data_IF_514161516091
#
_entry.id   IF_514161516091
#
_cell.length_a   1.000
_cell.length_b   1.000
_cell.length_c   1.000
_cell.angle_alpha   90.00
_cell.angle_beta   90.00
_cell.angle_gamma   90.00
#
_symmetry.space_group_name_H-M   'P 1'
#
loop_
_entity.id
_entity.type
_entity.pdbx_description
1 polymer ?
#
# COMPACT_ATOMS: atom_id res chain seq x y z
N UNK A 1 -30.28 -28.20 31.98
CA UNK A 1 -29.67 -27.18 31.95
C UNK A 1 -30.26 -25.96 31.05
N UNK A 2 -29.49 -24.55 31.71
CA UNK A 2 -30.28 -23.93 31.34
C UNK A 2 -30.06 -22.62 30.22
N UNK A 3 -30.42 -22.47 29.20
CA UNK A 3 -30.49 -22.37 28.08
C UNK A 3 -29.75 -20.73 27.77
N UNK A 4 -30.33 -20.16 28.92
CA UNK A 4 -30.31 -18.69 29.09
C UNK A 4 -28.60 -18.10 29.42
N UNK A 5 -27.93 -19.00 30.00
CA UNK A 5 -26.30 -19.34 30.10
C UNK A 5 -25.62 -19.42 29.18
N UNK A 6 -25.66 -20.15 27.75
CA UNK A 6 -25.41 -20.84 27.13
C UNK A 6 -25.19 -19.16 26.09
N UNK A 7 -26.66 -18.78 26.18
CA UNK A 7 -26.49 -17.67 25.11
C UNK A 7 -25.91 -16.46 25.98
N UNK A 8 -25.63 -15.87 27.26
CA UNK A 8 -24.56 -14.97 27.61
C UNK A 8 -22.92 -15.85 27.41
N UNK A 9 -22.53 -16.59 27.49
CA UNK A 9 -21.56 -17.40 27.17
C UNK A 9 -21.08 -16.97 25.31
N UNK A 10 -21.81 -17.36 24.83
CA UNK A 10 -21.85 -16.90 23.14
C UNK A 10 -21.72 -15.35 22.51
N UNK A 11 -22.34 -14.54 23.39
CA UNK A 11 -21.99 -13.13 23.78
C UNK A 11 -20.72 -12.27 23.94
N UNK A 12 -20.22 -13.00 24.41
CA UNK A 12 -19.11 -12.54 25.50
C UNK A 12 -17.58 -12.45 23.95
N UNK A 13 -17.74 -12.76 23.15
CA UNK A 13 -16.54 -12.40 22.05
C UNK A 13 -17.31 -12.85 20.61
N UNK A 14 -18.04 -12.07 20.01
CA UNK A 14 -17.90 -12.43 18.74
C UNK A 14 -16.98 -12.56 17.59
N UNK A 15 -16.11 -13.26 16.84
CA UNK A 15 -14.88 -13.38 16.15
C UNK A 15 -15.05 -12.68 15.27
N UNK A 16 -16.08 -12.03 14.72
CA UNK A 16 -16.97 -10.96 13.78
C UNK A 16 -16.42 -9.87 14.55
N UNK A 17 -16.79 -9.59 15.89
CA UNK A 17 -16.01 -7.94 16.43
C UNK A 17 -14.91 -7.81 16.07
N UNK A 18 -13.88 -9.04 16.35
CA UNK A 18 -12.94 -9.03 16.60
C UNK A 18 -12.17 -8.89 14.74
N UNK A 19 -12.58 -9.49 14.18
CA UNK A 19 -12.62 -9.38 12.74
C UNK A 19 -12.83 -8.25 11.93
N UNK A 20 -13.98 -7.24 12.26
CA UNK A 20 -14.10 -6.24 12.17
C UNK A 20 -12.77 -5.02 12.69
N UNK A 21 -12.83 -5.41 14.10
CA UNK A 21 -12.04 -4.30 14.63
C UNK A 21 -10.50 -4.52 14.25
N UNK A 22 -10.08 -6.11 13.52
CA UNK A 22 -8.75 -6.24 13.13
C UNK A 22 -8.62 -5.65 11.14
N UNK A 23 -9.52 -6.36 10.74
CA UNK A 23 -9.45 -5.61 9.30
C UNK A 23 -9.40 -3.69 9.22
N UNK A 24 -10.21 -3.14 10.27
CA UNK A 24 -10.06 -1.44 10.90
C UNK A 24 -8.64 -1.40 11.06
N UNK A 25 -8.31 -2.33 11.67
CA UNK A 25 -6.92 -1.97 12.43
C UNK A 25 -5.39 -2.28 10.65
N UNK A 26 -6.03 -3.21 9.97
CA UNK A 26 -4.90 -3.14 8.36
C UNK A 26 -5.58 -2.08 7.39
N UNK A 27 -6.32 -1.57 7.49
CA UNK A 27 -7.16 -0.57 6.97
C UNK A 27 -5.74 0.33 7.23
N UNK A 28 -6.02 0.83 8.09
CA UNK A 28 -5.60 2.52 8.95
C UNK A 28 -3.82 1.89 8.59
N UNK A 29 -3.46 1.07 9.04
CA UNK A 29 -2.06 -0.08 8.48
C UNK A 29 -1.36 0.47 6.85
N UNK A 30 -2.39 -0.20 6.14
CA UNK A 30 -1.92 0.05 4.60
C UNK A 30 -2.00 1.31 3.95
N UNK A 31 -3.04 2.51 4.68
CA UNK A 31 -3.21 4.25 4.48
C UNK A 31 -1.97 4.66 5.07
N UNK A 32 -1.35 3.96 6.43
CA UNK A 32 0.06 4.87 6.37
C UNK A 32 1.06 4.41 5.35
N UNK A 33 1.03 2.89 5.29
CA UNK A 33 2.15 2.71 4.12
C UNK A 33 2.15 3.05 3.02
N UNK A 34 0.74 3.58 2.40
CA UNK A 34 0.79 4.40 1.29
C UNK A 34 1.16 5.49 1.26
N UNK A 35 0.75 6.39 2.08
CA UNK A 35 0.96 7.88 2.76
C UNK A 35 2.36 7.86 2.53
N UNK A 36 3.53 6.87 3.77
CA UNK A 36 4.74 7.02 3.45
C UNK A 36 5.38 6.53 1.87
N UNK A 37 5.17 5.92 1.61
CA UNK A 37 5.17 5.53 0.14
C UNK A 37 5.04 6.51 -1.18
N UNK A 38 3.82 7.35 -0.94
CA UNK A 38 3.43 8.58 -1.72
C UNK A 38 4.76 10.12 -1.12
N UNK A 39 4.92 9.71 -0.01
CA UNK A 39 6.37 10.52 0.47
C UNK A 39 7.30 10.11 -0.43
N UNK A 40 7.55 9.19 0.04
CA UNK A 40 8.97 8.72 -0.86
C UNK A 40 8.89 8.83 -1.93
N UNK A 41 7.85 8.23 -2.68
CA UNK A 41 7.91 8.53 -4.34
C UNK A 41 7.95 10.12 -5.07
N UNK A 42 7.24 11.16 -4.29
CA UNK A 42 7.49 12.38 -4.50
C UNK A 42 8.77 13.05 -4.38
N UNK A 43 9.12 12.68 -3.19
CA UNK A 43 10.69 12.93 -2.80
C UNK A 43 11.90 12.49 -4.12
N UNK A 44 11.83 11.18 -4.27
CA UNK A 44 12.56 10.60 -5.33
C UNK A 44 12.57 11.32 -6.48
N UNK A 45 11.25 11.80 -6.92
CA UNK A 45 10.80 12.00 -8.21
C UNK A 45 11.61 14.27 -8.47
N UNK A 46 11.65 14.50 -6.94
CA UNK A 46 11.92 15.85 -6.80
C UNK A 46 13.10 15.77 -6.84
N UNK A 47 14.20 14.90 -5.87
CA UNK A 47 15.76 14.92 -6.17
C UNK A 47 15.89 14.72 -7.94
N UNK A 48 15.31 13.60 -8.07
CA UNK A 48 16.05 13.02 -9.82
C UNK A 48 15.94 14.57 -10.71
N UNK A 49 14.61 14.96 -10.55
CA UNK A 49 13.92 16.53 -11.28
C UNK A 49 15.38 17.54 -10.76
N UNK A 50 15.62 17.76 -9.71
CA UNK A 50 16.81 18.56 -9.54
C UNK A 50 18.46 18.46 -9.72
N UNK A 51 18.40 17.00 -10.01
CA UNK A 51 19.60 16.75 -10.38
C UNK A 51 19.64 17.02 -12.06
N UNK A 52 18.90 16.74 -12.51
CA UNK A 52 18.90 17.16 -13.63
C UNK A 52 18.47 18.52 -14.10
N UNK A 53 18.24 19.35 -13.76
CA UNK A 53 17.65 20.42 -13.39
C UNK A 53 19.35 21.48 -13.41
N UNK A 54 19.98 20.94 -12.08
CA UNK A 54 21.26 21.38 -11.46
C UNK A 54 22.62 20.93 -12.63
N UNK A 55 22.49 19.41 -13.47
CA UNK A 55 23.12 19.51 -14.37
C UNK A 55 23.14 19.61 -15.70
N UNK A 56 21.81 19.63 -16.43
CA UNK A 56 21.45 20.90 -17.45
C UNK A 56 22.16 22.37 -17.04
N UNK A 57 22.09 22.90 -15.94
CA UNK A 57 22.65 24.63 -15.72
C UNK A 57 24.26 24.53 -15.86
N UNK A 58 24.90 23.35 -15.45
CA UNK A 58 26.27 23.04 -15.32
C UNK A 58 26.50 22.88 -16.36
N UNK A 59 25.92 22.51 -17.86
CA UNK A 59 26.06 22.41 -19.17
C UNK A 59 26.41 23.78 -19.58
N UNK A 60 25.47 24.45 -19.67
CA UNK A 60 25.32 25.84 -20.35
C UNK A 60 26.55 26.55 -19.79
N UNK A 61 26.71 26.41 -18.38
CA UNK A 61 28.14 27.36 -17.76
C UNK A 61 29.25 26.95 -18.77
N UNK A 62 29.46 25.28 -19.00
CA UNK A 62 30.70 25.16 -19.87
C UNK A 62 30.87 25.50 -20.83
N UNK A 63 29.45 25.82 -21.65
CA UNK A 63 29.42 25.93 -23.53
C UNK A 63 28.76 27.33 -23.37
N UNK A 64 29.41 28.33 -23.01
CA UNK A 64 29.56 29.62 -22.77
C UNK A 64 29.54 30.66 -23.76
N UNK A 65 30.73 30.10 -24.77
CA UNK A 65 32.01 30.51 -25.47
C UNK A 65 31.43 29.95 -26.83
N UNK A 66 30.29 28.88 -26.94
CA UNK A 66 29.81 28.64 -28.02
C UNK A 66 28.67 28.33 -28.46
N UNK A 67 28.07 29.73 -29.56
CA UNK A 67 26.89 29.71 -30.63
C UNK A 67 26.27 28.53 -30.60
N UNK A 68 25.62 27.81 -29.85
CA UNK A 68 24.54 26.30 -30.38
C UNK A 68 23.62 26.13 -30.03
N UNK A 69 22.69 25.60 -30.71
CA UNK A 69 21.38 25.24 -29.99
C UNK A 69 21.34 24.57 -29.24
N UNK A 70 21.96 23.31 -29.09
CA UNK A 70 22.28 22.59 -27.31
C UNK A 70 22.36 23.39 -26.29
N UNK A 71 22.78 25.20 -26.43
CA UNK A 71 22.50 26.01 -25.18
C UNK A 71 20.91 26.59 -24.75
N UNK A 72 20.32 26.26 -26.13
CA UNK A 72 18.94 27.25 -25.54
C UNK A 72 18.12 25.20 -25.38
N UNK A 73 18.31 24.65 -25.81
CA UNK A 73 17.66 23.19 -25.42
C UNK A 73 18.08 22.46 -23.98
N UNK A 74 19.25 22.60 -23.56
CA UNK A 74 19.87 22.64 -21.47
C UNK A 74 18.87 23.71 -20.79
N UNK A 75 19.10 24.91 -21.16
CA UNK A 75 17.82 25.98 -20.69
C UNK A 75 16.35 25.71 -20.57
N UNK A 76 16.06 25.42 -21.77
CA UNK A 76 14.50 24.94 -21.71
C UNK A 76 14.33 23.50 -20.50
N UNK A 77 15.12 22.64 -20.62
CA UNK A 77 15.00 21.52 -19.92
C UNK A 77 15.56 21.78 -18.54
N UNK A 78 16.39 22.73 -18.20
CA UNK A 78 16.54 23.15 -16.87
C UNK A 78 15.65 24.07 -16.17
N UNK A 79 14.97 25.01 -17.13
CA UNK A 79 13.18 25.54 -16.18
C UNK A 79 12.18 24.63 -16.30
N UNK A 80 11.76 23.48 -16.81
CA UNK A 80 11.24 22.35 -17.24
C UNK A 80 11.48 21.57 -15.78
N UNK A 81 12.60 21.04 -15.44
CA UNK A 81 12.75 20.05 -14.57
C UNK A 81 12.73 21.05 -12.88
N UNK A 82 13.29 22.37 -13.27
CA UNK A 82 13.25 23.46 -11.76
C UNK A 82 11.98 23.12 -11.39
N UNK A 83 10.90 23.36 -12.25
CA UNK A 83 9.58 23.52 -12.37
C UNK A 83 8.77 22.38 -12.08
N UNK A 84 9.17 20.96 -12.28
CA UNK A 84 8.99 19.61 -12.05
C UNK A 84 9.27 19.09 -10.66
N UNK A 85 10.79 19.69 -10.17
CA UNK A 85 10.97 19.48 -8.78
C UNK A 85 10.23 20.11 -7.84
N UNK A 86 9.89 21.85 -8.29
CA UNK A 86 9.05 22.39 -7.24
C UNK A 86 7.71 21.67 -6.99
N UNK A 87 6.82 21.54 -8.23
CA UNK A 87 5.42 20.78 -8.55
C UNK A 87 5.54 19.36 -7.60
N UNK A 88 6.66 18.58 -7.37
CA UNK A 88 7.03 17.33 -6.43
C UNK A 88 7.17 17.52 -5.11
N UNK A 89 8.02 18.75 -5.22
CA UNK A 89 8.15 19.07 -3.95
C UNK A 89 6.63 19.77 -2.64
N UNK A 90 5.98 20.02 -3.34
CA UNK A 90 4.52 20.32 -3.04
C UNK A 90 4.15 18.92 -2.93
N UNK A 91 3.74 18.71 -3.84
CA UNK A 91 3.06 17.43 -3.61
C UNK A 91 3.60 16.62 -2.19
N UNK A 92 4.93 16.17 -2.45
CA UNK A 92 5.64 15.81 -0.72
C UNK A 92 4.94 16.12 0.44
N UNK A 93 4.63 17.82 -0.29
CA UNK A 93 4.41 18.08 1.63
C UNK A 93 3.04 18.14 1.50
N UNK A 94 1.86 18.37 0.52
CA UNK A 94 0.90 17.84 0.38
C UNK A 94 0.32 16.62 1.12
N UNK A 95 1.19 15.59 1.20
CA UNK A 95 1.26 14.41 1.89
C UNK A 95 1.60 14.04 2.83
N UNK A 96 2.29 14.75 3.72
CA UNK A 96 3.01 15.09 4.68
C UNK A 96 4.14 15.37 5.28
N UNK A 97 5.21 15.41 3.88
CA UNK A 97 6.35 15.42 3.76
C UNK A 97 6.69 16.87 4.94
N UNK A 98 7.82 16.67 5.86
CA UNK A 98 8.42 17.81 6.59
C UNK A 98 9.54 19.23 5.19
N UNK A 99 9.26 20.20 5.81
CA UNK A 99 10.35 20.85 4.75
C UNK A 99 11.59 20.82 4.72
N UNK A 100 12.31 20.00 5.64
CA UNK A 100 13.30 19.36 5.69
C UNK A 100 14.17 18.09 4.74
N UNK A 101 12.88 17.44 4.74
CA UNK A 101 12.93 16.35 4.20
C UNK A 101 13.32 16.54 2.79
N UNK A 102 12.20 17.42 2.25
CA UNK A 102 12.38 17.57 0.74
C UNK A 102 13.48 18.97 0.41
N UNK A 103 14.29 19.58 1.17
CA UNK A 103 15.52 20.49 1.31
C UNK A 103 16.51 19.21 0.85
N UNK A 104 16.54 18.40 1.97
CA UNK A 104 17.57 17.23 1.61
C UNK A 104 17.68 17.12 0.84
N UNK A 105 16.76 16.34 -0.21
CA UNK A 105 15.94 15.97 -0.99
C UNK A 105 16.32 16.76 -2.04
N UNK A 106 15.92 17.31 -2.25
CA UNK A 106 16.13 18.93 -3.22
C UNK A 106 18.26 18.88 -3.19
N UNK A 107 18.62 19.02 -2.24
CA UNK A 107 20.08 19.98 -2.46
C UNK A 107 20.93 18.58 -2.60
N UNK A 108 20.53 16.96 -2.28
CA UNK A 108 20.99 16.02 -2.46
C UNK A 108 20.80 15.79 -4.39
N UNK A 109 20.02 15.87 -4.89
CA UNK A 109 19.72 16.22 -5.86
C UNK A 109 20.65 17.29 -6.80
N UNK A 110 20.17 18.33 -6.04
CA UNK A 110 21.52 19.61 -6.91
C UNK A 110 22.85 18.97 -6.64
N UNK A 111 23.26 18.58 -5.96
CA UNK A 111 25.09 17.97 -5.57
C UNK A 111 25.00 16.54 -6.21
N UNK A 112 24.24 16.07 -7.12
CA UNK A 112 24.26 15.04 -8.05
C UNK A 112 24.71 15.65 -9.91
N UNK A 113 25.98 15.17 -9.98
CA UNK A 113 26.41 14.97 -11.54
C UNK A 113 26.50 14.14 -12.27
N UNK A 114 27.27 12.81 -12.02
CA UNK A 114 27.26 12.11 -12.50
C UNK A 114 26.07 11.29 -13.22
N UNK A 115 26.17 10.57 -14.44
CA UNK A 115 25.47 10.41 -15.59
C UNK A 115 25.37 9.24 -14.83
N UNK A 116 26.18 8.04 -13.98
CA UNK A 116 25.81 7.29 -13.39
C UNK A 116 24.85 6.82 -12.08
N UNK A 117 24.67 8.32 -11.41
CA UNK A 117 23.81 8.63 -9.95
C UNK A 117 22.63 9.02 -10.29
N UNK A 118 22.72 10.03 -11.90
CA UNK A 118 21.13 9.97 -12.35
C UNK A 118 20.73 8.84 -12.61
N UNK A 119 21.32 7.80 -13.16
CA UNK A 119 20.72 6.87 -13.95
C UNK A 119 20.10 5.73 -12.33
N UNK A 120 20.84 6.02 -11.41
CA UNK A 120 20.41 5.26 -9.54
C UNK A 120 19.15 5.99 -9.43
N UNK A 121 19.28 7.60 -9.52
CA UNK A 121 17.75 8.26 -8.97
C UNK A 121 16.71 7.93 -10.19
N UNK A 122 17.04 7.78 -11.25
CA UNK A 122 15.71 7.02 -12.24
C UNK A 122 14.94 5.79 -12.03
N UNK A 123 16.02 4.32 -11.56
CA UNK A 123 15.53 3.71 -11.16
C UNK A 123 14.84 3.74 -9.67
N UNK A 124 15.47 4.10 -8.93
CA UNK A 124 14.68 4.70 -7.77
C UNK A 124 13.78 5.64 -7.24
N UNK A 125 13.05 6.44 -8.69
CA UNK A 125 12.36 7.45 -9.01
C UNK A 125 11.11 6.42 -9.23
N UNK A 126 11.16 5.38 -10.55
CA UNK A 126 10.72 4.33 -10.85
C UNK A 126 10.33 3.23 -10.10
N UNK A 127 11.03 2.78 -9.18
CA UNK A 127 10.75 2.25 -8.38
C UNK A 127 9.49 2.06 -7.57
N UNK A 128 10.25 3.72 -6.66
CA UNK A 128 9.24 4.27 -5.56
C UNK A 128 7.87 4.44 -5.84
N UNK A 129 7.35 5.06 -6.82
CA UNK A 129 5.78 5.25 -8.34
C UNK A 129 5.45 4.07 -7.64
N UNK A 130 6.16 3.09 -8.52
CA UNK A 130 5.32 1.71 -8.88
C UNK A 130 4.86 1.06 -7.40
N UNK A 131 5.88 1.39 -6.46
CA UNK A 131 5.43 1.03 -4.81
C UNK A 131 4.71 1.73 -4.33
N UNK A 132 4.31 3.17 -4.83
CA UNK A 132 3.03 3.70 -4.26
C UNK A 132 1.78 3.26 -5.01
N UNK A 133 2.28 2.94 -6.30
CA UNK A 133 0.71 2.88 -6.92
C UNK A 133 0.27 1.51 -6.39
N UNK A 134 1.50 0.66 -6.03
CA UNK A 134 0.76 -1.06 -5.88
C UNK A 134 -0.11 -0.78 -4.34
N UNK A 135 0.56 -0.30 -3.55
CA UNK A 135 -0.10 0.15 -2.23
C UNK A 135 -1.32 0.85 -2.00
N UNK A 136 -1.46 1.59 -3.66
CA UNK A 136 -3.18 2.31 -3.29
C UNK A 136 -3.55 1.01 -4.48
N UNK A 137 -3.52 0.36 -5.11
CA UNK A 137 -4.32 -0.88 -5.56
C UNK A 137 -4.72 -1.63 -4.63
N UNK A 138 -3.82 -1.77 -3.47
CA UNK A 138 -4.16 -2.63 -2.27
C UNK A 138 -4.63 -1.68 -1.05
N UNK A 139 -4.73 -0.05 -1.10
CA UNK A 139 -5.61 0.41 -0.63
C UNK A 139 -7.31 0.22 -0.58
N UNK A 140 -7.29 0.29 -1.96
CA UNK A 140 -8.47 0.29 -2.54
C UNK A 140 -9.33 -1.21 -2.48
N UNK A 141 -8.57 -2.25 -2.41
CA UNK A 141 -9.13 -3.48 -2.49
C UNK A 141 -9.47 -4.10 -1.11
N UNK A 142 -8.97 -3.31 -0.17
CA UNK A 142 -9.42 -3.71 1.19
C UNK A 142 -10.96 -3.33 1.65
N UNK A 143 -11.81 -2.52 0.93
CA UNK A 143 -12.79 -2.61 0.45
C UNK A 143 -13.58 -3.70 -0.20
N UNK A 144 -13.19 -4.25 -1.07
CA UNK A 144 -14.10 -5.48 -1.25
C UNK A 144 -14.53 -6.53 0.23
N UNK A 145 -15.42 -7.16 0.00
CA UNK A 145 -15.96 -7.82 0.68
C UNK A 145 -15.21 -9.25 0.84
N UNK A 146 -14.75 -9.82 1.97
CA UNK A 146 -14.08 -10.96 1.72
C UNK A 146 -14.79 -12.18 0.66
N UNK A 147 -13.88 -13.09 0.26
CA UNK A 147 -14.73 -14.06 -0.70
C UNK A 147 -14.91 -15.03 0.34
N UNK A 148 -16.12 -15.13 0.47
CA UNK A 148 -16.87 -16.50 1.02
C UNK A 148 -17.18 -17.33 -0.04
N UNK A 149 -16.27 -18.53 0.15
CA UNK A 149 -16.54 -20.05 -0.40
C UNK A 149 -17.06 -20.49 0.88
N UNK A 150 -18.26 -21.28 0.23
CA UNK A 150 -19.15 -22.03 0.89
C UNK A 150 -19.47 -23.88 0.28
N UNK A 151 -18.94 -24.49 1.23
CA UNK A 151 -19.54 -26.08 0.41
C UNK A 151 -20.06 -26.76 1.92
N UNK A 152 -21.28 -27.52 1.12
CA UNK A 152 -21.43 -28.52 2.18
C UNK A 152 -20.45 -29.52 2.21
N UNK A 153 -20.31 -30.38 3.41
CA UNK A 153 -18.85 -31.23 3.74
C UNK A 153 -20.40 -32.73 4.33
N UNK A 154 -19.93 -33.88 3.95
CA UNK A 154 -20.85 -35.04 4.92
C UNK A 154 -19.21 -35.74 5.76
N UNK A 155 -20.08 -35.46 6.90
CA UNK A 155 -18.29 -35.78 7.78
C UNK A 155 -19.62 -36.85 9.03
N UNK A 156 -18.86 -38.07 8.95
CA UNK A 156 -19.28 -39.34 9.65
C UNK A 156 -19.49 -39.03 11.08
N UNK A 157 -19.89 -38.99 12.60
CA UNK A 157 -19.74 -39.08 13.60
C UNK A 157 -18.95 -40.26 14.29
N UNK A 158 -18.37 -40.21 15.66
CA UNK A 158 -17.66 -41.13 16.30
C UNK A 158 -18.93 -42.42 16.61
N UNK A 159 -20.33 -42.19 16.24
CA UNK A 159 -21.15 -43.14 16.41
C UNK A 159 -21.56 -43.82 15.29
N UNK A 160 -21.09 -43.13 13.78
CA UNK A 160 -21.47 -43.77 12.59
C UNK A 160 -22.24 -43.42 11.78
N UNK A 161 -23.20 -42.11 12.49
CA UNK A 161 -23.86 -41.73 11.39
C UNK A 161 -23.47 -40.35 10.58
N UNK A 162 -24.15 -40.32 9.38
CA UNK A 162 -23.65 -38.85 8.48
C UNK A 162 -24.24 -38.32 8.51
N UNK A 163 -23.54 -36.96 9.05
CA UNK A 163 -24.12 -36.14 9.32
C UNK A 163 -24.00 -34.23 8.26
N UNK A 164 -24.27 -33.76 7.93
CA UNK A 164 -24.04 -32.60 6.82
C UNK A 164 -23.89 -31.39 7.81
N UNK A 165 -22.51 -30.98 7.47
CA UNK A 165 -21.92 -29.46 7.52
C UNK A 165 -21.55 -28.36 6.56
N UNK A 166 -21.85 -27.19 7.25
CA UNK A 166 -21.68 -26.18 6.32
C UNK A 166 -20.10 -25.78 6.64
N UNK A 167 -19.44 -25.54 5.64
CA UNK A 167 -18.45 -25.19 5.69
C UNK A 167 -18.06 -23.70 4.45
N UNK A 168 -17.95 -23.02 5.50
CA UNK A 168 -17.43 -21.37 4.59
C UNK A 168 -15.44 -20.99 4.73
N UNK A 169 -15.35 -20.91 4.05
CA UNK A 169 -13.75 -20.51 3.70
C UNK A 169 -14.01 -18.88 3.54
N UNK A 170 -13.43 -17.79 4.20
CA UNK A 170 -13.25 -16.87 4.16
C UNK A 170 -11.98 -16.54 3.99
N UNK A 171 -11.51 -16.08 2.53
CA UNK A 171 -10.41 -15.43 1.97
C UNK A 171 -9.88 -13.83 2.40
N UNK A 172 -9.15 -13.36 3.42
CA UNK A 172 -8.47 -12.49 3.90
C UNK A 172 -7.29 -12.07 2.80
N UNK A 173 -6.82 -10.92 2.84
CA UNK A 173 -5.81 -10.33 2.30
C UNK A 173 -4.14 -11.38 2.26
N UNK A 174 -4.22 -11.86 3.64
CA UNK A 174 -3.11 -12.64 4.23
C UNK A 174 -3.29 -14.21 5.14
N UNK A 175 -4.84 -14.24 5.08
CA UNK A 175 -5.47 -14.88 6.10
C UNK A 175 -6.42 -15.90 5.09
N UNK A 176 -6.36 -17.08 5.36
CA UNK A 176 -7.61 -17.76 5.54
C UNK A 176 -8.31 -18.17 6.59
N UNK A 177 -9.40 -18.01 6.56
CA UNK A 177 -10.34 -18.63 7.51
C UNK A 177 -10.93 -19.16 7.39
N UNK A 178 -10.87 -20.16 8.11
CA UNK A 178 -12.24 -21.74 8.09
C UNK A 178 -13.29 -21.48 8.83
N UNK A 179 -14.62 -21.16 8.26
CA UNK A 179 -15.13 -21.71 9.88
C UNK A 179 -16.53 -22.87 9.20
N UNK A 180 -16.52 -23.63 10.07
CA UNK A 180 -17.19 -25.22 10.16
C UNK A 180 -18.45 -24.19 10.82
N UNK A 181 -19.89 -24.40 10.21
CA UNK A 181 -20.79 -24.25 11.06
C UNK A 181 -21.68 -26.02 10.95
N UNK A 182 -22.15 -26.33 12.23
CA UNK A 182 -22.92 -27.21 12.67
C UNK A 182 -24.65 -27.13 13.00
N UNK A 183 -25.22 -27.38 11.86
CA UNK A 183 -26.62 -26.93 12.27
C UNK A 183 -27.63 -28.48 12.81
N UNK A 184 -28.03 -28.19 14.27
CA UNK A 184 -28.64 -29.16 14.72
C UNK A 184 -30.43 -28.43 14.77
N UNK A 185 -31.01 -29.42 14.27
CA UNK A 185 -32.45 -29.17 14.00
C UNK A 185 -32.92 -27.98 13.89
N UNK A 186 -32.54 -27.56 12.54
CA UNK A 186 -32.76 -26.64 11.68
C UNK A 186 -32.92 -24.89 11.94
N UNK A 187 -32.18 -24.98 13.78
CA UNK A 187 -32.44 -23.65 14.05
C UNK A 187 -31.44 -23.21 15.06
N UNK A 188 -30.54 -23.85 15.12
CA UNK A 188 -29.35 -24.03 16.53
C UNK A 188 -28.13 -24.09 15.38
N UNK A 189 -26.74 -23.41 15.05
CA UNK A 189 -25.96 -23.29 14.64
C UNK A 189 -24.69 -23.39 15.80
N UNK A 190 -23.46 -24.08 15.66
CA UNK A 190 -22.46 -23.89 16.33
C UNK A 190 -21.23 -23.93 15.01
N UNK A 191 -20.30 -22.90 15.67
CA UNK A 191 -19.34 -22.41 14.63
C UNK A 191 -17.84 -22.89 15.41
N UNK A 192 -17.00 -23.35 14.52
CA UNK A 192 -15.64 -23.50 14.56
C UNK A 192 -15.18 -22.33 13.84
N UNK A 193 -14.24 -21.52 14.20
CA UNK A 193 -13.48 -20.82 13.77
C UNK A 193 -11.81 -21.32 13.54
N UNK A 194 -10.97 -21.23 13.07
CA UNK A 194 -9.55 -21.80 12.16
C UNK A 194 -9.04 -20.63 11.62
N UNK A 195 -8.44 -20.11 12.30
CA UNK A 195 -6.96 -19.51 11.04
C UNK A 195 -5.94 -20.47 10.79
N UNK A 196 -5.64 -20.83 9.32
CA UNK A 196 -4.76 -21.40 8.81
C UNK A 196 -3.66 -20.82 8.65
#
# INVERSE_FOLDING_TARGET
>A
MNLKRIKEWLRQKSLAGVFMKWRRGEKKKEEVRLLTAKIHAALSVAQLAAAIAGFAATSMEISKDIHNEDLKTSNVVAYATALLASACAEAAESVGATRAHVASAVNSGLATQSPADMITLTASAATSLRGSETLKSRATSANKEPVKLAAKLLIRNPSGQKVLRSVSIYLGRRQLMLRLEKKYLGVITTSKECKI
#
